data_IF_098947842049
#
_entry.id   IF_098947842049
#
_cell.length_a   1.000
_cell.length_b   1.000
_cell.length_c   1.000
_cell.angle_alpha   90.00
_cell.angle_beta   90.00
_cell.angle_gamma   90.00
#
_symmetry.space_group_name_H-M   'P 1'
#
loop_
_entity.id
_entity.type
_entity.pdbx_description
1 polymer ?
#
# COMPACT_ATOMS: atom_id res chain seq x y z
N UNK A 1 -4.89 -26.37 39.33
CA UNK A 1 -4.08 -26.14 40.32
C UNK A 1 -3.58 -24.75 39.25
N UNK A 2 -4.46 -23.76 39.81
CA UNK A 2 -4.25 -22.49 39.24
C UNK A 2 -3.01 -21.81 38.87
N UNK A 3 -2.23 -21.41 38.03
CA UNK A 3 -0.99 -20.51 38.56
C UNK A 3 -1.32 -19.12 38.29
N UNK A 4 -1.25 -18.42 39.11
CA UNK A 4 -1.99 -17.07 39.71
C UNK A 4 -1.65 -16.32 38.40
N UNK A 5 -1.88 -15.34 37.72
CA UNK A 5 -1.55 -14.38 36.80
C UNK A 5 -1.22 -13.03 38.01
N UNK A 6 0.03 -13.07 38.47
CA UNK A 6 0.48 -12.05 39.06
C UNK A 6 1.10 -10.91 38.32
N UNK A 7 0.25 -10.36 37.38
CA UNK A 7 0.36 -8.92 37.08
C UNK A 7 0.80 -8.20 38.01
N UNK A 8 2.25 -8.02 37.54
CA UNK A 8 3.22 -7.23 38.31
C UNK A 8 2.54 -5.70 38.31
N UNK A 9 2.31 -5.17 39.74
CA UNK A 9 1.79 -3.90 40.02
C UNK A 9 2.57 -2.62 39.76
N UNK A 10 4.00 -3.20 39.92
CA UNK A 10 4.95 -2.10 39.72
C UNK A 10 4.89 -1.60 37.93
N UNK A 11 4.76 -2.76 37.15
CA UNK A 11 4.68 -2.49 35.72
C UNK A 11 4.07 -1.71 35.24
N UNK A 12 2.63 -1.82 35.82
CA UNK A 12 0.90 -1.16 35.40
C UNK A 12 1.35 0.07 35.93
N UNK A 13 1.87 0.34 36.77
CA UNK A 13 2.31 1.75 37.77
C UNK A 13 3.45 2.50 36.88
N UNK A 14 4.83 1.78 36.65
CA UNK A 14 5.16 3.06 34.69
C UNK A 14 5.01 3.03 33.55
N UNK A 15 3.70 2.01 33.42
CA UNK A 15 2.60 2.16 32.46
C UNK A 15 1.79 3.11 32.57
N UNK A 16 1.09 3.30 33.59
CA UNK A 16 0.38 4.23 33.47
C UNK A 16 0.71 6.01 33.39
N UNK A 17 1.97 6.18 34.19
CA UNK A 17 2.76 7.68 34.21
C UNK A 17 3.21 7.77 33.03
N UNK A 18 3.52 6.83 31.92
CA UNK A 18 4.41 6.87 30.52
C UNK A 18 3.15 7.14 29.56
N UNK A 19 2.12 6.76 29.92
CA UNK A 19 0.85 6.14 28.72
C UNK A 19 0.67 7.19 28.00
N UNK A 20 0.29 8.48 28.75
CA UNK A 20 0.01 9.84 27.80
C UNK A 20 1.11 10.24 27.19
N UNK A 21 2.34 10.09 27.10
CA UNK A 21 3.80 10.24 26.37
C UNK A 21 3.78 9.25 25.51
N UNK A 22 3.58 7.78 25.71
CA UNK A 22 3.45 6.80 24.74
C UNK A 22 2.89 7.23 23.57
N UNK A 23 1.58 7.76 24.02
CA UNK A 23 0.20 7.95 23.31
C UNK A 23 0.40 9.17 22.42
N UNK A 24 1.09 10.34 22.95
CA UNK A 24 1.60 11.35 22.03
C UNK A 24 2.79 10.93 21.09
N UNK A 25 3.65 9.97 21.59
CA UNK A 25 4.75 9.47 20.17
C UNK A 25 4.01 8.56 19.30
N UNK A 26 3.31 7.78 19.55
CA UNK A 26 2.83 7.13 18.63
C UNK A 26 1.63 8.10 17.67
N UNK A 27 1.03 9.22 18.17
CA UNK A 27 0.28 10.00 17.32
C UNK A 27 1.71 10.61 16.53
N UNK A 28 2.61 11.73 17.66
CA UNK A 28 3.50 12.44 16.48
C UNK A 28 4.06 12.03 14.94
N UNK A 29 4.55 10.00 15.20
CA UNK A 29 4.70 9.37 14.11
C UNK A 29 3.88 9.42 13.27
N UNK A 30 2.76 8.94 13.39
CA UNK A 30 1.83 9.27 12.13
C UNK A 30 1.87 10.55 11.58
N UNK A 31 1.56 11.73 12.75
CA UNK A 31 1.83 13.02 11.90
C UNK A 31 2.78 13.12 11.24
N UNK A 32 3.97 12.96 11.52
CA UNK A 32 5.10 12.98 10.99
C UNK A 32 5.39 12.35 9.54
N UNK A 33 5.10 10.99 9.57
CA UNK A 33 4.57 10.78 8.45
C UNK A 33 3.97 10.64 7.56
N UNK A 34 2.56 11.31 7.75
CA UNK A 34 1.38 12.13 6.78
C UNK A 34 2.42 13.48 6.23
N UNK A 35 2.84 13.95 7.02
CA UNK A 35 3.81 15.83 6.89
C UNK A 35 4.41 15.41 5.49
N UNK A 36 5.42 14.39 6.09
CA UNK A 36 7.06 13.97 4.85
C UNK A 36 5.86 13.72 3.92
N UNK A 37 5.19 12.57 3.69
CA UNK A 37 4.59 12.16 2.57
C UNK A 37 3.94 12.79 1.96
N UNK A 38 3.18 14.13 2.43
CA UNK A 38 2.78 15.06 1.59
C UNK A 38 3.49 15.79 0.89
N UNK A 39 4.74 16.59 1.69
CA UNK A 39 5.51 17.34 0.91
C UNK A 39 6.23 16.26 0.59
N UNK A 40 6.68 15.26 0.12
CA UNK A 40 7.93 14.74 -0.76
C UNK A 40 7.21 13.25 -1.55
N UNK A 41 6.16 13.42 -1.65
CA UNK A 41 5.22 12.47 -2.48
C UNK A 41 5.01 13.02 -3.55
N UNK A 42 5.20 12.20 -5.36
CA UNK A 42 5.02 13.10 -6.25
C UNK A 42 3.49 12.80 -6.99
N UNK A 43 2.93 14.09 -6.28
CA UNK A 43 1.73 14.27 -6.78
C UNK A 43 0.88 13.84 -8.30
N UNK A 44 2.06 14.13 -8.91
CA UNK A 44 1.88 13.90 -10.70
C UNK A 44 2.21 12.28 -10.82
N UNK A 45 3.15 11.66 -9.82
CA UNK A 45 3.12 10.50 -10.01
C UNK A 45 1.75 9.61 -9.59
N UNK A 46 1.89 9.78 -8.72
CA UNK A 46 0.47 9.39 -7.80
C UNK A 46 -0.91 9.41 -8.89
N UNK A 47 -1.37 10.76 -9.47
CA UNK A 47 -2.16 10.69 -10.18
C UNK A 47 -2.26 9.74 -11.49
N UNK A 48 -0.58 10.00 -11.99
CA UNK A 48 -0.60 8.77 -13.27
C UNK A 48 -0.97 7.40 -12.77
N UNK A 49 -0.50 7.16 -11.47
CA UNK A 49 -0.72 5.98 -11.14
C UNK A 49 -2.21 5.50 -10.91
N UNK A 50 -3.06 6.03 -10.39
CA UNK A 50 -4.82 6.46 -10.38
C UNK A 50 -5.32 6.00 -11.76
N UNK A 51 -4.55 6.99 -12.95
CA UNK A 51 -5.03 6.70 -14.30
C UNK A 51 -4.80 5.50 -14.35
N UNK A 52 -3.71 4.89 -14.55
CA UNK A 52 -3.50 3.55 -14.69
C UNK A 52 -4.30 2.59 -14.36
N UNK A 53 -4.61 2.61 -12.97
CA UNK A 53 -5.19 1.82 -11.99
C UNK A 53 -6.94 1.71 -12.35
N UNK A 54 -7.62 2.66 -12.53
CA UNK A 54 -9.01 3.38 -13.44
C UNK A 54 -8.88 2.55 -14.51
N UNK A 55 -8.12 2.11 -15.60
CA UNK A 55 -8.41 1.79 -16.19
C UNK A 55 -8.16 0.34 -16.73
N UNK A 56 -7.52 -0.50 -15.45
CA UNK A 56 -6.85 -1.92 -15.37
C UNK A 56 -8.43 -2.85 -15.39
N UNK A 57 -7.86 -4.09 -16.18
CA UNK A 57 -8.44 -5.02 -16.09
C UNK A 57 -8.48 -5.60 -14.32
N UNK A 58 -7.37 -5.64 -14.41
CA UNK A 58 -7.02 -6.22 -12.92
C UNK A 58 -5.88 -5.17 -12.18
N UNK A 59 -5.70 -5.27 -11.07
CA UNK A 59 -4.95 -5.05 -10.23
C UNK A 59 -4.30 -6.12 -9.25
N UNK A 60 -3.29 -6.67 -9.98
CA UNK A 60 -2.00 -7.31 -9.12
C UNK A 60 -1.40 -6.84 -7.78
N UNK A 61 -1.73 -7.35 -6.61
CA UNK A 61 -0.97 -6.43 -5.15
C UNK A 61 0.35 -7.97 -5.08
N UNK A 62 1.38 -7.31 -5.13
CA UNK A 62 1.96 -7.94 -3.82
C UNK A 62 2.86 -7.42 -3.08
N UNK A 63 2.58 -8.06 -2.10
CA UNK A 63 3.41 -7.20 -0.54
C UNK A 63 3.86 -8.29 -0.09
N UNK A 64 4.28 -8.04 1.72
CA UNK A 64 4.78 -9.21 2.34
C UNK A 64 4.59 -8.43 4.07
N UNK A 65 4.38 -9.34 5.02
CA UNK A 65 4.21 -9.40 6.33
C UNK A 65 3.39 -8.29 6.36
N UNK A 66 3.92 -7.04 7.16
CA UNK A 66 2.85 -5.51 7.45
C UNK A 66 2.36 -5.27 6.06
N UNK A 67 3.39 -4.83 5.43
CA UNK A 67 2.63 -4.32 3.99
C UNK A 67 1.62 -5.21 3.29
N UNK A 68 1.67 -6.33 3.64
CA UNK A 68 0.58 -7.47 2.84
C UNK A 68 -0.48 -7.13 3.74
N UNK A 69 -0.95 -6.43 5.14
CA UNK A 69 -2.22 -6.01 5.52
C UNK A 69 -2.82 -4.55 5.01
N UNK A 70 -1.47 -3.99 5.00
CA UNK A 70 -1.70 -2.61 3.92
C UNK A 70 -2.72 -2.81 2.56
N UNK A 71 -1.77 -3.71 2.02
CA UNK A 71 -2.56 -4.06 0.36
C UNK A 71 -3.86 -4.79 0.70
N UNK A 72 -3.95 -5.53 1.20
CA UNK A 72 -5.11 -6.35 1.60
C UNK A 72 -6.40 -5.45 1.59
N UNK A 73 -6.01 -4.26 3.13
CA UNK A 73 -7.01 -3.27 3.33
C UNK A 73 -7.53 -2.37 1.71
N UNK A 74 -6.54 -1.98 1.38
CA UNK A 74 -6.24 -1.10 -0.31
C UNK A 74 -6.97 -1.94 -1.44
N UNK A 75 -7.07 -3.58 -1.50
CA UNK A 75 -7.99 -4.49 -2.57
C UNK A 75 -8.91 -4.27 -2.39
N UNK A 76 -10.00 -4.54 -0.89
CA UNK A 76 -10.84 -4.18 -0.32
C UNK A 76 -11.57 -3.07 -0.85
N UNK A 77 -10.45 -1.54 -0.79
CA UNK A 77 -11.21 -0.34 -1.39
C UNK A 77 -11.28 -0.79 -2.65
N UNK A 78 -10.53 -0.62 -3.46
CA UNK A 78 -10.41 -1.21 -4.86
C UNK A 78 -12.29 -1.79 -4.72
N UNK A 79 -12.08 -2.90 -4.66
CA UNK A 79 -13.39 -3.40 -5.17
C UNK A 79 -14.43 -2.54 -4.93
N UNK A 80 -14.66 -1.97 -3.87
CA UNK A 80 -15.93 -1.43 -3.73
C UNK A 80 -16.10 -0.46 -4.61
N UNK A 81 -15.16 0.05 -5.29
CA UNK A 81 -15.05 1.11 -7.06
C UNK A 81 -15.39 0.58 -8.11
N UNK A 82 -15.49 -1.21 -8.11
CA UNK A 82 -15.82 -2.17 -9.20
C UNK A 82 -14.36 -2.45 -9.91
N UNK A 83 -12.99 -2.33 -9.14
CA UNK A 83 -11.92 -2.48 -9.76
C UNK A 83 -11.58 -3.92 -9.29
N UNK A 84 -11.07 -4.65 -10.32
CA UNK A 84 -10.76 -6.01 -9.63
C UNK A 84 -9.45 -5.92 -9.25
N UNK A 85 -9.31 -6.12 -7.62
CA UNK A 85 -7.65 -6.05 -7.05
C UNK A 85 -7.31 -7.66 -6.30
N UNK A 86 -6.38 -8.28 -6.80
CA UNK A 86 -5.76 -9.53 -6.14
C UNK A 86 -4.81 -9.87 -5.49
N UNK A 87 -4.80 -10.02 -4.08
CA UNK A 87 -3.28 -10.25 -3.63
C UNK A 87 -2.86 -11.69 -4.15
N UNK A 88 -1.82 -11.25 -5.08
CA UNK A 88 -0.91 -12.05 -6.13
C UNK A 88 -0.19 -13.63 -5.05
N UNK A 89 0.25 -13.03 -3.89
CA UNK A 89 0.87 -14.56 -2.40
C UNK A 89 -0.33 -14.38 -1.83
N UNK A 90 -1.63 -14.55 -1.74
CA UNK A 90 -2.62 -15.07 -0.64
C UNK A 90 -2.32 -16.50 -0.70
N UNK A 91 -2.58 -17.10 -2.16
CA UNK A 91 -2.34 -18.97 -1.79
C UNK A 91 -0.83 -19.39 -2.04
N UNK A 92 0.14 -18.49 -1.86
CA UNK A 92 1.94 -18.88 -2.18
C UNK A 92 2.04 -19.77 -3.39
N UNK A 93 0.96 -19.00 -4.63
CA UNK A 93 1.28 -20.13 -6.23
C UNK A 93 0.83 -18.18 -6.58
N UNK A 94 2.30 -17.61 -6.37
CA UNK A 94 2.05 -16.23 -7.33
C UNK A 94 2.41 -16.41 -8.94
N UNK A 95 2.95 -17.53 -9.31
CA UNK A 95 3.33 -17.73 -10.58
C UNK A 95 1.91 -18.37 -11.56
N UNK A 96 1.08 -19.00 -10.92
CA UNK A 96 -0.08 -19.27 -11.38
C UNK A 96 -1.18 -18.32 -11.81
N UNK A 97 -0.94 -17.13 -10.80
CA UNK A 97 -1.59 -16.14 -10.75
C UNK A 97 -1.47 -15.31 -11.57
N UNK A 98 -0.06 -14.95 -11.87
CA UNK A 98 0.66 -13.85 -12.62
C UNK A 98 0.67 -14.23 -13.86
N UNK A 99 -0.11 -15.25 -14.37
CA UNK A 99 0.41 -15.93 -15.61
C UNK A 99 -0.30 -15.39 -16.38
N UNK A 100 -1.67 -14.99 -16.23
CA UNK A 100 -2.91 -14.32 -17.11
C UNK A 100 -2.38 -13.26 -17.08
N UNK A 101 -1.49 -12.19 -16.37
CA UNK A 101 -1.38 -10.99 -16.73
C UNK A 101 -1.33 -10.17 -17.94
N UNK A 102 -1.64 -9.30 -18.28
CA UNK A 102 -1.09 -8.76 -19.71
C UNK A 102 -0.96 -7.28 -19.36
N UNK A 103 -1.04 -6.86 -20.77
CA UNK A 103 -1.18 -5.37 -21.35
C UNK A 103 -2.34 -4.54 -20.36
N UNK A 104 -3.24 -5.02 -20.29
CA UNK A 104 -4.47 -4.42 -19.54
C UNK A 104 -4.25 -4.26 -18.08
N UNK A 105 -3.53 -5.27 -16.98
CA UNK A 105 -3.55 -5.18 -15.95
C UNK A 105 -2.25 -3.99 -15.40
N UNK A 106 -2.32 -3.65 -14.20
CA UNK A 106 -1.41 -3.30 -13.36
C UNK A 106 -0.84 -3.75 -12.35
N UNK A 107 0.03 -3.72 -12.00
CA UNK A 107 1.11 -4.95 -11.11
C UNK A 107 1.65 -4.27 -10.08
N UNK A 108 1.14 -4.14 -8.68
CA UNK A 108 1.63 -3.00 -7.72
C UNK A 108 2.49 -3.68 -6.52
N UNK A 109 3.64 -3.07 -6.73
CA UNK A 109 4.12 -3.60 -5.71
C UNK A 109 4.45 -2.72 -4.51
N UNK A 110 4.14 -2.83 -2.82
CA UNK A 110 4.04 -2.22 -1.82
C UNK A 110 5.21 -2.68 -0.72
N UNK A 111 6.15 -2.40 -0.99
CA UNK A 111 7.39 -2.58 -0.17
C UNK A 111 8.10 -1.50 0.46
N UNK A 112 8.17 -1.36 1.50
CA UNK A 112 9.35 -0.39 2.39
C UNK A 112 11.01 -0.25 1.87
N UNK A 113 11.60 -1.25 1.87
CA UNK A 113 12.82 -1.51 1.23
C UNK A 113 13.09 -1.91 -0.19
N UNK A 114 11.84 -2.51 -0.90
CA UNK A 114 12.14 -3.36 -2.33
C UNK A 114 12.54 -4.36 -2.56
N UNK A 115 12.82 -5.03 -1.73
CA UNK A 115 13.39 -6.69 -1.55
C UNK A 115 12.46 -7.27 -2.32
N UNK A 116 10.65 -7.10 -2.37
CA UNK A 116 10.23 -7.70 -2.71
C UNK A 116 10.34 -8.09 -4.26
N UNK A 117 10.93 -6.90 -4.70
CA UNK A 117 11.56 -7.48 -6.17
C UNK A 117 12.36 -8.65 -6.90
N UNK A 118 13.55 -8.90 -5.65
CA UNK A 118 14.34 -9.55 -5.96
C UNK A 118 14.02 -10.88 -5.38
N UNK A 119 13.19 -11.38 -4.09
CA UNK A 119 11.75 -12.43 -3.91
C UNK A 119 10.88 -12.58 -4.96
N UNK A 120 10.46 -11.52 -5.94
CA UNK A 120 9.55 -12.18 -7.19
C UNK A 120 10.48 -11.72 -7.99
N UNK A 121 11.43 -12.25 -8.59
CA UNK A 121 12.13 -11.88 -9.30
C UNK A 121 11.87 -12.57 -10.89
N UNK A 122 11.21 -13.89 -10.86
CA UNK A 122 10.78 -15.04 -11.59
C UNK A 122 9.20 -14.07 -12.18
N UNK A 123 8.80 -13.63 -11.47
CA UNK A 123 7.31 -13.21 -11.41
C UNK A 123 7.50 -11.94 -12.26
N UNK A 124 8.65 -10.49 -11.69
CA UNK A 124 8.89 -9.62 -12.61
C UNK A 124 9.27 -9.74 -13.93
N UNK A 125 9.95 -10.91 -14.28
CA UNK A 125 10.64 -11.00 -16.00
C UNK A 125 9.57 -11.35 -16.56
N UNK A 126 8.47 -12.46 -15.93
CA UNK A 126 7.52 -13.36 -16.44
C UNK A 126 5.84 -11.87 -16.55
N UNK A 127 5.69 -11.06 -16.06
CA UNK A 127 5.30 -9.84 -16.06
C UNK A 127 5.48 -8.83 -17.31
N UNK A 128 7.16 -8.68 -17.55
CA UNK A 128 7.78 -7.82 -18.63
C UNK A 128 7.58 -8.56 -19.66
N UNK A 129 7.30 -9.69 -20.20
CA UNK A 129 7.22 -10.70 -21.31
C UNK A 129 5.84 -10.44 -21.79
N UNK A 130 4.66 -9.96 -20.39
CA UNK A 130 3.46 -9.96 -20.78
C UNK A 130 2.96 -8.14 -21.12
N UNK A 131 3.83 -7.53 -20.67
CA UNK A 131 4.13 -6.03 -20.86
C UNK A 131 2.95 -5.33 -19.62
N UNK A 132 2.76 -6.17 -18.94
CA UNK A 132 2.06 -5.44 -17.57
C UNK A 132 2.75 -4.39 -17.05
N UNK A 133 1.63 -3.96 -16.67
CA UNK A 133 2.23 -2.25 -16.06
C UNK A 133 2.67 -1.84 -14.81
N UNK A 134 3.81 -2.02 -14.20
CA UNK A 134 4.39 -2.10 -13.24
C UNK A 134 4.66 -0.72 -12.60
N UNK A 135 3.68 -0.78 -10.93
CA UNK A 135 3.68 0.45 -9.99
C UNK A 135 4.73 -0.05 -8.64
N UNK A 136 5.60 0.34 -8.14
CA UNK A 136 5.91 0.34 -7.10
C UNK A 136 5.83 1.49 -5.81
N UNK A 137 5.63 1.27 -4.51
CA UNK A 137 5.53 2.00 -3.64
C UNK A 137 6.45 1.76 -2.82
N UNK A 138 6.74 2.77 -2.39
CA UNK A 138 8.11 2.21 -1.63
C UNK A 138 9.49 3.52 -1.18
N UNK A 139 10.55 2.58 -0.29
CA UNK A 139 11.62 3.70 -0.11
C UNK A 139 12.81 4.10 -0.42
N UNK A 140 12.70 3.27 -2.02
CA UNK A 140 13.50 3.34 -2.99
C UNK A 140 12.99 3.23 -4.12
N UNK A 141 13.78 3.27 -5.27
CA UNK A 141 13.39 3.44 -6.58
C UNK A 141 14.23 2.16 -7.35
N UNK A 142 13.78 1.65 -8.71
CA UNK A 142 14.25 1.04 -9.37
C UNK A 142 14.07 0.83 -10.65
N UNK A 143 14.68 1.78 -10.86
CA UNK A 143 14.27 2.47 -12.49
C UNK A 143 14.05 1.27 -13.59
N UNK A 144 15.08 0.36 -13.08
CA UNK A 144 15.63 -0.31 -14.39
C UNK A 144 14.50 -1.86 -14.08
N UNK A 145 13.57 -1.72 -13.28
CA UNK A 145 12.90 -2.68 -13.19
C UNK A 145 11.36 -2.45 -12.86
N UNK A 146 10.84 -1.36 -12.90
CA UNK A 146 9.63 -0.55 -12.50
C UNK A 146 9.11 0.47 -13.45
N UNK A 147 8.14 0.12 -13.71
CA UNK A 147 7.45 1.47 -14.89
C UNK A 147 7.67 2.91 -14.34
N UNK A 148 7.16 2.66 -12.82
CA UNK A 148 6.35 4.14 -12.33
C UNK A 148 7.02 3.50 -10.77
N UNK A 149 7.74 4.79 -10.46
CA UNK A 149 8.03 4.53 -8.79
C UNK A 149 7.82 5.73 -8.10
N UNK A 150 6.82 5.32 -6.68
CA UNK A 150 6.09 6.38 -6.03
C UNK A 150 7.23 6.28 -4.77
N UNK A 151 7.92 7.03 -4.61
CA UNK A 151 9.27 6.80 -3.25
C UNK A 151 8.06 7.70 -2.10
N UNK A 152 8.76 7.30 -1.04
CA UNK A 152 8.96 8.09 0.00
C UNK A 152 9.90 8.13 1.21
N UNK A 153 10.63 8.62 1.97
CA UNK A 153 11.52 8.37 2.25
C UNK A 153 11.73 7.98 3.25
N UNK A 154 12.69 6.90 3.05
CA UNK A 154 13.27 6.16 4.28
C UNK A 154 13.33 6.81 5.76
N UNK A 155 12.64 6.23 6.70
CA UNK A 155 12.73 6.56 8.15
C UNK A 155 12.39 5.73 8.93
N UNK A 156 12.48 4.21 9.04
CA UNK A 156 12.54 3.27 10.01
C UNK A 156 13.43 3.43 11.06
N UNK A 157 14.87 3.56 10.32
CA UNK A 157 16.04 3.66 11.34
C UNK A 157 15.82 4.40 12.49
N UNK A 158 15.47 5.92 12.22
CA UNK A 158 15.26 7.11 13.06
C UNK A 158 14.08 7.03 14.00
N UNK A 159 13.50 6.25 13.83
CA UNK A 159 11.85 5.71 14.34
C UNK A 159 12.17 4.37 15.62
N UNK A 160 13.21 3.97 15.39
CA UNK A 160 13.95 2.75 16.52
C UNK A 160 12.91 1.62 16.21
N UNK A 161 12.66 1.21 18.21
CA UNK A 161 11.48 -0.24 18.03
C UNK A 161 10.14 0.13 17.45
N UNK A 162 9.81 1.31 16.52
CA UNK A 162 8.38 1.48 16.07
C UNK A 162 8.40 1.96 14.58
N UNK A 163 9.66 1.53 13.83
CA UNK A 163 10.04 1.85 12.39
C UNK A 163 9.01 1.73 11.92
N UNK A 164 8.09 -0.03 11.85
CA UNK A 164 6.90 -0.38 11.61
C UNK A 164 6.02 0.92 11.46
N UNK A 165 5.35 1.71 12.17
CA UNK A 165 4.33 2.59 12.20
C UNK A 165 4.73 3.14 10.94
N UNK A 166 5.76 4.00 11.00
CA UNK A 166 6.45 4.95 9.85
C UNK A 166 5.91 4.89 8.49
N UNK A 167 6.39 3.24 8.08
CA UNK A 167 6.11 2.78 7.35
C UNK A 167 4.93 2.38 6.56
N UNK A 168 4.43 1.36 7.92
CA UNK A 168 2.66 1.52 7.60
C UNK A 168 2.02 2.72 7.53
N UNK A 169 2.03 3.74 7.88
CA UNK A 169 1.64 5.22 8.01
C UNK A 169 1.87 5.83 6.72
N UNK A 170 2.85 5.42 5.96
CA UNK A 170 3.85 6.17 4.69
C UNK A 170 2.32 5.75 3.73
N UNK A 171 2.71 4.26 3.55
CA UNK A 171 1.82 3.64 2.48
C UNK A 171 0.63 4.11 2.86
N UNK A 172 -0.26 3.70 3.78
CA UNK A 172 -1.61 3.81 3.77
C UNK A 172 -2.20 5.19 3.39
N UNK A 173 -1.62 6.55 4.27
CA UNK A 173 -1.62 7.66 3.44
C UNK A 173 -1.40 7.84 1.91
N UNK A 174 -0.53 7.10 1.21
CA UNK A 174 -0.06 7.31 -0.37
C UNK A 174 -1.42 6.55 -1.23
N UNK A 175 -1.84 5.50 -0.51
CA UNK A 175 -2.53 4.21 -0.77
C UNK A 175 -4.26 5.29 -0.90
N UNK A 176 -4.66 5.80 0.29
CA UNK A 176 -5.49 7.06 0.77
C UNK A 176 -5.65 7.91 -0.38
N UNK A 177 -4.75 8.55 -0.89
CA UNK A 177 -4.46 9.54 -1.90
C UNK A 177 -4.90 8.87 -3.37
N UNK A 178 -4.31 7.71 -3.24
CA UNK A 178 -4.52 6.99 -4.69
C UNK A 178 -6.06 6.89 -4.73
N UNK A 179 -6.77 6.05 -3.76
CA UNK A 179 -8.13 5.81 -3.70
C UNK A 179 -9.36 6.72 -3.39
N UNK A 180 -8.56 8.08 -3.30
CA UNK A 180 -9.73 9.07 -3.22
C UNK A 180 -9.16 9.93 -4.64
N UNK A 181 -8.52 9.56 -5.16
CA UNK A 181 -8.66 9.96 -6.99
C UNK A 181 -9.28 9.36 -7.60
N UNK A 182 -9.36 7.84 -7.79
CA UNK A 182 -9.71 7.11 -7.98
C UNK A 182 -11.50 7.03 -8.12
N UNK A 183 -12.06 7.12 -6.55
CA UNK A 183 -13.17 7.35 -6.32
C UNK A 183 -13.85 8.94 -7.10
N UNK A 184 -12.66 9.61 -7.13
CA UNK A 184 -13.54 11.29 -7.87
C UNK A 184 -13.74 10.96 -9.09
N UNK A 185 -12.81 10.08 -9.65
CA UNK A 185 -12.92 10.11 -11.22
C UNK A 185 -14.12 8.58 -11.48
N UNK A 186 -13.98 8.19 -10.79
CA UNK A 186 -15.29 7.03 -10.55
C UNK A 186 -16.68 7.60 -10.52
N UNK A 187 -17.22 8.16 -9.63
CA UNK A 187 -18.08 9.35 -9.32
C UNK A 187 -18.06 10.33 -10.58
N UNK A 188 -17.85 11.36 -11.37
CA UNK A 188 -18.11 11.73 -12.64
C UNK A 188 -18.31 10.55 -13.45
N UNK A 189 -17.81 9.41 -13.28
CA UNK A 189 -18.07 8.42 -14.48
C UNK A 189 -19.72 7.65 -14.24
N UNK A 190 -19.94 7.32 -13.29
CA UNK A 190 -21.18 6.86 -12.76
C UNK A 190 -22.31 7.72 -12.62
N UNK A 191 -22.07 8.85 -12.26
CA UNK A 191 -23.44 9.96 -12.41
C UNK A 191 -23.88 10.37 -13.87
N UNK A 192 -22.53 10.34 -14.90
CA UNK A 192 -22.85 10.12 -16.20
C UNK A 192 -23.78 9.29 -16.92
N UNK A 193 -23.35 8.15 -16.45
CA UNK A 193 -24.39 6.60 -16.60
C UNK A 193 -25.79 7.02 -16.02
N UNK A 194 -25.88 7.65 -14.85
CA UNK A 194 -26.83 7.52 -14.49
C UNK A 194 -28.30 8.78 -14.96
N UNK A 195 -27.67 9.51 -15.38
CA UNK A 195 -28.29 10.45 -16.34
C UNK A 195 -29.72 9.58 -17.64
N UNK A 196 -30.48 9.12 -17.47
CA UNK A 196 -31.00 8.76 -18.36
C UNK A 196 -31.13 9.39 -19.72
N UNK A 197 -30.91 9.19 -21.05
CA UNK A 197 -30.60 9.21 -22.64
C UNK A 197 -32.21 9.95 -22.67
N UNK A 198 -32.65 11.54 -22.57
CA UNK A 198 -33.40 12.05 -22.55
C UNK A 198 -33.91 11.78 -24.20
N UNK A 199 -35.23 10.43 -24.04
CA UNK A 199 -35.83 10.18 -25.13
C UNK A 199 -36.76 10.86 -25.73
#
# INVERSE_FOLDING_TARGET
MAVFFVFNKHALATISENTANIFKNVASISKEAIDICYASVSQDLVAKAAQQIAKAKHVYIFATADSYLVGLSFSNMLVKLGIQAIMVNQFHDSIAVIYHSNKDDVILFLSYSGNILNVYAQELELIKTRHGKTILISSKVFKDKIDLNITFPAKESIVNKAGGYYSQTAMHYILNCLYSLLYTSNYFTNQRQKMPSKT
#
